data_IF_728355405757
#
_entry.id   IF_728355405757
#
_cell.length_a   1.000
_cell.length_b   1.000
_cell.length_c   1.000
_cell.angle_alpha   90.00
_cell.angle_beta   90.00
_cell.angle_gamma   90.00
#
_symmetry.space_group_name_H-M   'P 1'
#
loop_
_entity.id
_entity.type
_entity.pdbx_description
1 polymer ?
#
# COMPACT_ATOMS: atom_id res chain seq x y z
N UNK A 1 9.29 20.32 12.21
CA UNK A 1 8.07 20.33 12.36
C UNK A 1 7.03 21.98 12.39
N UNK A 2 6.23 22.00 11.28
CA UNK A 2 5.66 22.88 11.08
C UNK A 2 4.39 23.06 11.91
N UNK A 3 4.44 24.45 13.09
CA UNK A 3 3.93 24.20 14.01
C UNK A 3 2.62 25.01 13.77
N UNK A 4 2.70 25.69 12.39
CA UNK A 4 1.33 26.75 12.29
C UNK A 4 0.78 26.02 11.19
N UNK A 5 1.13 25.00 10.42
CA UNK A 5 0.47 24.12 9.77
C UNK A 5 -0.03 23.11 11.06
N UNK A 6 0.52 22.64 11.35
CA UNK A 6 0.17 21.03 12.68
C UNK A 6 -1.39 22.29 13.59
N UNK A 7 -1.27 23.26 13.97
CA UNK A 7 -2.40 24.24 14.38
C UNK A 7 -3.70 24.39 13.47
N UNK A 8 -3.47 24.41 12.30
CA UNK A 8 -4.59 24.46 11.17
C UNK A 8 -5.12 22.96 10.82
N UNK A 9 -3.96 21.81 10.99
CA UNK A 9 -4.46 21.00 10.67
C UNK A 9 -4.52 20.46 9.15
N UNK A 10 -3.42 21.84 8.60
CA UNK A 10 -3.02 21.48 7.07
C UNK A 10 -1.47 21.12 6.65
N UNK A 11 -1.58 19.51 7.41
CA UNK A 11 -0.11 19.06 7.23
C UNK A 11 1.00 19.55 5.79
N UNK A 12 1.66 19.83 5.85
CA UNK A 12 2.39 19.88 4.46
C UNK A 12 2.93 18.21 4.09
N UNK A 13 3.35 17.38 5.13
CA UNK A 13 4.02 16.52 4.51
C UNK A 13 2.75 15.06 5.54
N UNK A 14 2.54 13.80 4.62
CA UNK A 14 2.31 12.75 5.90
C UNK A 14 3.04 11.48 5.33
N UNK A 15 3.98 11.22 6.35
CA UNK A 15 4.95 9.80 6.19
C UNK A 15 4.64 9.24 7.13
N UNK A 16 4.94 7.54 6.34
CA UNK A 16 5.48 6.16 7.27
C UNK A 16 7.34 6.39 7.45
N UNK A 17 7.35 5.74 9.08
CA UNK A 17 8.89 6.12 9.56
C UNK A 17 9.66 7.30 9.30
N UNK A 18 9.12 8.27 9.38
CA UNK A 18 9.55 9.81 9.11
C UNK A 18 10.07 10.27 7.88
N UNK A 19 9.67 9.18 7.09
CA UNK A 19 10.82 9.52 5.75
C UNK A 19 9.87 9.41 4.33
N UNK A 20 9.98 10.50 3.22
CA UNK A 20 9.05 11.48 2.47
C UNK A 20 8.51 9.58 1.63
N UNK A 21 8.05 8.63 1.31
CA UNK A 21 7.88 7.69 0.39
C UNK A 21 7.69 8.22 -0.71
N UNK A 22 8.16 7.35 -2.00
CA UNK A 22 8.32 7.61 -2.82
C UNK A 22 9.35 8.89 -3.49
N UNK A 23 9.76 9.38 -2.51
CA UNK A 23 10.99 10.16 -3.37
C UNK A 23 12.07 9.50 -4.23
N UNK A 24 11.99 10.10 -5.46
CA UNK A 24 12.93 9.41 -6.30
C UNK A 24 11.75 7.75 -7.22
N UNK A 25 10.73 7.82 -6.53
CA UNK A 25 9.90 6.69 -7.23
C UNK A 25 8.95 7.00 -8.13
N UNK A 26 9.38 6.84 -9.87
CA UNK A 26 8.54 6.79 -9.97
C UNK A 26 7.32 5.29 -10.30
N UNK A 27 6.07 5.57 -10.97
CA UNK A 27 5.35 3.91 -11.00
C UNK A 27 5.97 3.75 -12.17
N UNK A 28 6.45 2.35 -12.03
CA UNK A 28 7.32 1.72 -13.42
C UNK A 28 6.63 1.07 -14.38
N UNK A 29 6.24 1.35 -15.42
CA UNK A 29 6.12 0.75 -16.05
C UNK A 29 6.52 -1.01 -16.39
N UNK A 30 5.53 -1.86 -16.16
CA UNK A 30 5.62 -2.74 -16.18
C UNK A 30 6.85 -3.59 -15.83
N UNK A 31 7.88 -3.29 -15.26
CA UNK A 31 9.29 -4.19 -15.54
C UNK A 31 9.55 -4.67 -14.16
N UNK A 32 10.56 -4.91 -13.89
CA UNK A 32 11.21 -5.72 -12.93
C UNK A 32 12.40 -4.59 -12.06
N UNK A 33 11.69 -3.55 -12.72
CA UNK A 33 12.99 -2.28 -12.15
C UNK A 33 12.24 -1.82 -10.72
N UNK A 34 11.34 -2.16 -10.27
CA UNK A 34 11.20 -2.01 -9.28
C UNK A 34 11.95 -2.52 -7.73
N UNK A 35 12.51 -3.21 -7.87
CA UNK A 35 13.71 -3.35 -7.04
C UNK A 35 14.62 -2.21 -6.58
N UNK A 36 15.15 -1.65 -7.74
CA UNK A 36 16.05 -0.67 -7.81
C UNK A 36 15.49 0.58 -7.25
N UNK A 37 14.16 0.89 -7.48
CA UNK A 37 13.19 2.04 -7.15
C UNK A 37 12.72 2.53 -5.78
N UNK A 38 12.75 1.17 -4.91
CA UNK A 38 12.50 1.07 -3.35
C UNK A 38 13.93 0.56 -2.77
N UNK A 39 14.88 1.45 -2.66
CA UNK A 39 15.83 1.14 -1.41
C UNK A 39 15.57 0.47 -0.18
N UNK A 40 14.52 1.57 0.26
CA UNK A 40 13.79 0.48 1.62
C UNK A 40 12.51 0.27 1.59
N UNK A 41 12.18 -1.06 0.32
CA UNK A 41 10.90 -1.59 0.25
C UNK A 41 10.94 -2.49 1.34
N UNK A 42 9.89 -3.15 1.99
CA UNK A 42 9.85 -4.16 2.68
C UNK A 42 10.51 -5.97 1.79
N UNK A 43 10.92 -6.80 1.99
CA UNK A 43 11.07 -8.11 1.33
C UNK A 43 10.23 -8.90 1.33
N UNK A 44 9.57 -9.56 0.73
CA UNK A 44 8.87 -11.16 0.89
C UNK A 44 8.85 -11.94 -0.41
N UNK A 45 8.09 -13.26 -0.02
CA UNK A 45 7.86 -14.19 -0.86
C UNK A 45 6.31 -14.64 -0.91
N UNK A 46 5.50 -14.76 -1.84
CA UNK A 46 4.04 -15.70 -2.16
C UNK A 46 4.11 -16.47 -1.13
N UNK A 47 3.27 -16.65 0.26
CA UNK A 47 2.78 -17.48 1.23
C UNK A 47 3.29 -17.02 2.53
N UNK A 48 4.32 -16.09 2.16
CA UNK A 48 5.22 -15.79 3.56
C UNK A 48 3.80 -14.80 4.72
N UNK A 49 3.83 -15.11 5.74
CA UNK A 49 2.73 -14.18 6.73
C UNK A 49 3.43 -13.19 7.02
N UNK A 50 2.86 -11.97 6.91
CA UNK A 50 3.52 -10.41 7.21
C UNK A 50 2.47 -9.97 8.15
N UNK A 51 2.89 -9.63 9.66
CA UNK A 51 2.47 -8.68 10.44
C UNK A 51 3.01 -7.82 10.28
N UNK A 52 2.31 -6.65 10.31
CA UNK A 52 2.44 -4.89 10.45
C UNK A 52 1.60 -4.70 11.86
N UNK A 53 2.95 -3.98 12.46
CA UNK A 53 2.56 -3.15 13.62
C UNK A 53 2.41 -1.83 13.13
N UNK A 54 0.95 -1.13 13.14
CA UNK A 54 1.14 0.21 12.11
C UNK A 54 0.53 1.13 13.24
N UNK A 55 1.49 1.88 14.17
CA UNK A 55 1.15 3.35 14.52
C UNK A 55 0.79 4.29 13.88
N UNK A 56 -0.26 5.36 14.15
CA UNK A 56 -0.49 6.56 13.61
C UNK A 56 -0.14 7.49 14.66
N UNK A 57 1.69 7.95 14.76
CA UNK A 57 1.67 8.81 15.91
C UNK A 57 0.77 10.04 15.67
N UNK A 58 0.43 11.07 14.50
CA UNK A 58 -0.23 11.56 14.36
C UNK A 58 0.13 13.20 14.10
N UNK A 59 0.24 14.48 14.80
CA UNK A 59 -0.46 14.60 15.86
C UNK A 59 -2.14 14.61 15.98
N UNK A 60 -2.29 14.62 14.33
CA UNK A 60 -3.92 15.17 14.24
C UNK A 60 -4.68 14.38 13.25
N UNK A 61 -4.28 13.77 12.31
CA UNK A 61 -5.06 13.21 11.03
C UNK A 61 -5.11 11.56 11.62
N UNK A 62 -6.53 10.78 11.48
CA UNK A 62 -6.82 9.45 11.62
C UNK A 62 -5.97 9.16 9.89
N UNK A 63 -5.55 7.94 10.37
CA UNK A 63 -5.00 7.00 9.05
C UNK A 63 -6.28 5.91 8.66
N UNK A 64 -6.44 6.50 7.17
CA UNK A 64 -6.86 5.14 6.35
C UNK A 64 -6.43 4.06 5.85
N UNK A 65 -5.72 3.19 6.58
CA UNK A 65 -4.51 2.16 6.13
C UNK A 65 -4.85 1.30 5.03
N UNK A 66 -4.04 1.07 4.23
CA UNK A 66 -4.73 0.08 3.24
C UNK A 66 -3.93 -0.43 2.32
N UNK A 67 -4.01 -1.39 1.60
CA UNK A 67 -3.02 -2.68 0.90
C UNK A 67 -3.42 -2.59 -0.27
N UNK A 68 -2.88 -1.15 -1.76
CA UNK A 68 -3.29 -2.13 -2.67
C UNK A 68 -3.01 -2.88 -3.25
N UNK A 69 -3.58 -3.92 -3.70
CA UNK A 69 -3.01 -5.18 -4.71
C UNK A 69 -3.43 -6.26 -3.53
N UNK A 70 -4.24 -6.08 -1.94
CA UNK A 70 -4.40 -7.11 -0.99
C UNK A 70 -5.87 -6.61 -0.19
N UNK A 71 -5.87 -7.78 0.65
CA UNK A 71 -7.11 -7.43 1.82
C UNK A 71 -5.94 -8.01 3.15
N UNK A 72 -5.99 -7.30 3.98
CA UNK A 72 -5.86 -7.37 5.42
C UNK A 72 -6.63 -8.90 5.92
N UNK A 73 -5.88 -10.09 6.20
CA UNK A 73 -6.43 -11.11 6.79
C UNK A 73 -6.71 -10.96 8.10
N UNK A 74 -6.45 -10.59 8.57
CA UNK A 74 -6.60 -9.93 9.97
C UNK A 74 -5.78 -8.84 10.53
N UNK A 75 -6.80 -7.83 11.58
CA UNK A 75 -7.36 -6.74 12.13
C UNK A 75 -7.32 -6.67 13.15
N UNK A 76 -6.26 -6.48 14.29
CA UNK A 76 -6.61 -6.32 15.29
C UNK A 76 -6.78 -5.00 15.95
N UNK A 77 -8.07 -4.24 15.62
CA UNK A 77 -8.00 -2.83 15.40
C UNK A 77 -8.19 -2.41 17.34
N UNK A 78 -7.27 -1.19 17.05
CA UNK A 78 -6.40 -0.58 18.40
C UNK A 78 -5.58 -1.23 19.02
N UNK A 79 -4.63 -2.47 17.72
CA UNK A 79 -4.05 -3.27 18.52
C UNK A 79 -4.68 -4.23 20.04
N UNK A 80 -5.98 -4.52 20.00
CA UNK A 80 -6.50 -5.27 21.58
C UNK A 80 -6.21 -6.78 20.24
N UNK A 81 -4.93 -7.15 21.41
CA UNK A 81 -4.38 -8.83 20.64
C UNK A 81 -5.14 -9.56 21.93
N UNK A 82 -6.16 -9.36 22.95
CA UNK A 82 -6.81 -10.51 23.01
C UNK A 82 -8.19 -10.87 22.72
N UNK A 83 -8.57 -10.17 22.09
CA UNK A 83 -9.90 -10.37 21.34
C UNK A 83 -9.26 -10.85 19.95
N UNK A 84 -10.35 -11.64 18.85
CA UNK A 84 -10.27 -11.84 18.01
C UNK A 84 -10.24 -11.03 16.78
N UNK A 85 -9.56 -11.58 15.94
CA UNK A 85 -9.55 -10.28 14.86
C UNK A 85 -10.47 -10.17 14.10
N UNK A 86 -10.83 -8.80 13.30
CA UNK A 86 -11.35 -8.73 12.08
C UNK A 86 -10.94 -9.41 11.23
N UNK A 87 -11.71 -9.92 10.05
CA UNK A 87 -11.07 -10.71 9.11
C UNK A 87 -11.40 -10.31 8.03
N UNK A 88 -11.03 -10.52 6.68
CA UNK A 88 -10.70 -9.57 5.46
C UNK A 88 -10.94 -8.73 5.28
N UNK A 89 -10.74 -7.58 5.81
CA UNK A 89 -10.77 -6.23 5.80
C UNK A 89 -9.49 -5.12 4.90
N UNK A 90 -10.16 -4.79 3.80
CA UNK A 90 -9.62 -3.76 2.78
C UNK A 90 -8.78 -2.82 3.14
N UNK A 91 -9.15 -2.18 4.31
CA UNK A 91 -9.18 -0.67 5.02
C UNK A 91 -9.13 -0.24 6.12
N UNK A 92 -8.11 -0.07 7.01
CA UNK A 92 -8.49 -0.39 8.22
C UNK A 92 -8.72 1.75 9.28
N UNK A 93 -9.31 1.96 9.79
CA UNK A 93 -8.55 3.41 10.35
C UNK A 93 -7.88 3.26 11.53
N UNK A 94 -7.10 4.43 11.76
CA UNK A 94 -6.10 4.38 12.99
C UNK A 94 -6.17 5.73 13.49
N UNK A 95 -6.31 5.95 14.52
CA UNK A 95 -6.79 7.51 15.23
C UNK A 95 -5.32 8.06 15.14
N UNK A 96 -5.24 9.42 15.81
CA UNK A 96 -3.84 10.24 15.75
C UNK A 96 -3.65 9.40 17.20
N UNK A 97 -2.34 9.42 17.78
CA UNK A 97 -1.93 8.47 19.22
C UNK A 97 -2.12 6.83 19.34
N UNK A 98 -3.41 6.65 17.89
CA UNK A 98 -3.79 4.78 17.88
C UNK A 98 -2.69 3.79 17.54
N UNK A 99 -2.67 2.77 17.15
CA UNK A 99 -2.36 1.84 16.86
C UNK A 99 -3.51 0.87 16.54
N UNK A 100 -2.70 0.00 15.39
CA UNK A 100 -3.44 -1.02 15.02
C UNK A 100 -2.42 -2.38 14.53
N UNK A 101 -2.99 -3.94 14.66
CA UNK A 101 -1.76 -4.69 14.26
C UNK A 101 -2.48 -5.17 12.77
N UNK A 102 -1.72 -5.73 12.00
CA UNK A 102 -2.38 -6.58 11.05
C UNK A 102 -1.65 -7.27 9.93
N UNK A 103 -2.24 -8.61 9.64
CA UNK A 103 -1.70 -9.44 8.80
C UNK A 103 -2.04 -9.69 7.35
N UNK A 104 -1.09 -10.04 6.72
CA UNK A 104 -1.52 -10.58 5.29
C UNK A 104 -0.82 -11.83 4.67
N UNK A 105 -0.88 -12.05 3.86
CA UNK A 105 -0.17 -13.23 3.25
C UNK A 105 -0.15 -12.96 1.46
N UNK A 106 0.73 -12.44 0.93
CA UNK A 106 1.20 -12.47 -0.38
C UNK A 106 0.80 -13.56 -1.44
N UNK A 107 -0.07 -13.80 -2.14
CA UNK A 107 -0.31 -15.05 -2.65
C UNK A 107 0.15 -15.02 -4.48
N UNK A 108 0.07 -13.68 -4.84
CA UNK A 108 1.23 -13.86 -5.80
C UNK A 108 2.49 -13.13 -5.97
N UNK A 109 3.37 -13.06 -6.46
CA UNK A 109 4.51 -12.29 -6.88
C UNK A 109 4.30 -10.28 -7.43
N UNK A 110 4.74 -9.68 -6.99
CA UNK A 110 4.54 -8.25 -7.34
C UNK A 110 5.18 -7.29 -5.94
N UNK A 111 4.38 -5.86 -6.59
CA UNK A 111 4.84 -5.01 -5.68
C UNK A 111 3.72 -4.73 -4.90
N UNK A 112 2.86 -4.80 -3.76
CA UNK A 112 1.98 -4.33 -2.82
C UNK A 112 2.51 -2.96 -2.23
N UNK A 113 1.16 -1.95 -2.20
CA UNK A 113 1.34 -0.89 -1.76
C UNK A 113 0.63 -0.24 -0.64
N UNK A 114 1.19 -0.55 0.63
CA UNK A 114 0.53 0.15 1.53
C UNK A 114 0.59 1.86 1.66
N UNK A 115 -0.57 2.57 2.04
CA UNK A 115 -1.15 4.02 1.72
C UNK A 115 -1.63 4.34 2.67
N UNK A 116 -1.71 5.52 3.12
CA UNK A 116 -3.25 5.99 3.46
C UNK A 116 -4.17 6.94 2.54
N UNK A 117 -5.62 5.93 2.48
CA UNK A 117 -6.60 5.81 1.62
C UNK A 117 -6.87 7.11 1.93
N UNK A 118 -6.50 8.54 2.21
CA UNK A 118 -6.95 9.86 2.23
C UNK A 118 -5.95 10.01 0.98
N UNK A 119 -6.16 9.92 -0.04
CA UNK A 119 -5.00 9.24 -1.11
C UNK A 119 -4.37 10.51 -1.92
N UNK A 120 -4.49 11.91 -1.48
CA UNK A 120 -4.20 13.04 -1.80
C UNK A 120 -2.92 12.72 -0.84
N UNK A 121 -3.02 11.96 0.26
CA UNK A 121 -1.82 11.97 1.52
C UNK A 121 -0.30 11.00 0.91
N UNK A 122 -0.73 10.45 -0.20
CA UNK A 122 0.37 9.83 -1.24
C UNK A 122 1.41 10.48 -1.63
N UNK A 123 1.25 12.14 -2.01
CA UNK A 123 1.61 13.18 -2.48
C UNK A 123 2.45 13.73 -1.29
N UNK A 124 1.70 13.98 -0.63
CA UNK A 124 2.46 14.20 1.37
C UNK A 124 3.44 13.08 1.68
N UNK A 125 3.60 12.37 0.96
CA UNK A 125 5.07 11.52 1.75
C UNK A 125 4.11 9.87 1.65
N UNK A 126 2.84 9.69 2.12
CA UNK A 126 1.79 8.43 2.86
C UNK A 126 1.79 7.52 1.76
N UNK A 127 3.54 6.65 1.14
CA UNK A 127 3.19 5.83 0.48
C UNK A 127 4.65 4.90 0.88
N UNK A 128 4.44 3.55 1.06
CA UNK A 128 5.38 2.47 1.23
C UNK A 128 5.50 1.26 0.75
N UNK A 129 6.13 0.46 0.06
CA UNK A 129 5.87 -0.84 -1.03
C UNK A 129 6.62 -2.23 -0.22
N UNK A 130 6.23 -3.48 -0.41
CA UNK A 130 6.40 -4.49 -0.02
C UNK A 130 6.06 -5.16 -1.38
N UNK A 131 8.09 -5.57 -1.65
CA UNK A 131 7.96 -6.48 -2.95
C UNK A 131 8.15 -7.85 -2.51
N UNK A 132 7.20 -8.49 -3.26
CA UNK A 132 7.18 -10.22 -3.51
C UNK A 132 7.48 -10.43 -4.46
N UNK A 133 9.08 -11.14 -4.13
CA UNK A 133 9.96 -11.45 -5.33
C UNK A 133 9.07 -13.01 -5.65
N UNK A 134 9.07 -12.94 -7.05
CA UNK A 134 8.91 -14.09 -7.92
C UNK A 134 7.99 -13.91 -9.57
N UNK A 135 8.44 -14.92 -10.23
CA UNK A 135 7.82 -15.11 -11.69
C UNK A 135 6.50 -14.65 -11.78
N UNK A 136 5.94 -13.08 -12.12
CA UNK A 136 4.25 -12.52 -12.28
C UNK A 136 3.42 -13.38 -12.61
N UNK A 137 3.61 -14.40 -13.42
CA UNK A 137 2.99 -15.27 -14.40
C UNK A 137 2.54 -16.67 -13.24
N UNK A 138 3.41 -16.88 -12.22
CA UNK A 138 3.43 -18.32 -11.65
C UNK A 138 2.04 -18.72 -11.00
N UNK A 139 0.88 -17.74 -10.89
CA UNK A 139 -0.35 -17.96 -10.27
C UNK A 139 -1.38 -17.00 -11.27
N UNK A 140 -1.27 -17.93 -12.65
CA UNK A 140 -2.38 -17.02 -13.62
C UNK A 140 -4.18 -17.60 -12.89
N UNK A 141 -3.99 -18.54 -12.30
CA UNK A 141 -5.75 -18.52 -11.35
C UNK A 141 -6.26 -18.01 -10.31
N UNK A 142 -4.96 -17.23 -10.31
CA UNK A 142 -5.33 -15.88 -9.31
C UNK A 142 -5.39 -14.10 -9.94
N UNK A 143 -3.95 -14.00 -10.72
CA UNK A 143 -4.00 -12.57 -11.46
C UNK A 143 -3.72 -12.91 -12.40
N UNK A 144 -3.76 -12.72 -13.67
CA UNK A 144 -3.07 -12.92 -14.87
C UNK A 144 -4.48 -11.81 -15.80
N UNK A 145 -3.39 -11.17 -16.53
CA UNK A 145 -3.88 -10.47 -17.96
C UNK A 145 -3.92 -11.73 -18.92
N UNK A 146 -5.34 -12.18 -18.96
CA UNK A 146 -4.80 -13.00 -20.13
C UNK A 146 -4.61 -12.63 -21.28
N UNK A 147 -3.47 -13.76 -21.99
CA UNK A 147 -3.01 -13.56 -23.03
C UNK A 147 -3.32 -13.46 -24.45
N UNK A 148 -4.56 -12.38 -24.76
CA UNK A 148 -5.21 -12.42 -25.40
C UNK A 148 -5.69 -10.82 -25.53
N UNK A 149 -5.67 -10.16 -23.97
CA UNK A 149 -5.77 -8.62 -24.20
C UNK A 149 -4.86 -7.69 -23.42
N UNK A 150 -3.84 -8.24 -24.69
CA UNK A 150 -2.83 -6.38 -24.42
C UNK A 150 -4.02 -5.75 -25.52
N UNK A 151 -3.46 -4.39 -24.36
CA UNK A 151 -4.49 -3.10 -25.21
C UNK A 151 -4.75 -3.13 -26.11
N UNK A 152 -6.18 -4.08 -27.06
CA UNK A 152 -6.51 -3.86 -28.20
C UNK A 152 -6.73 -2.67 -28.89
N UNK A 153 -6.05 -2.27 -29.78
CA UNK A 153 -6.69 -1.03 -30.18
C UNK A 153 -8.29 -1.38 -30.36
N UNK A 154 -9.37 -0.95 -29.45
CA UNK A 154 -10.62 -0.99 -30.35
C UNK A 154 -10.89 0.52 -31.53
N UNK A 155 -10.84 -0.23 -32.74
CA UNK A 155 -10.50 0.50 -33.55
C UNK A 155 -11.40 1.64 -33.71
N UNK A 156 -13.08 1.58 -32.38
CA UNK A 156 -13.64 2.36 -32.45
C UNK A 156 -13.88 3.13 -31.13
N UNK A 157 -13.14 3.16 -30.51
CA UNK A 157 -12.86 3.59 -28.65
C UNK A 157 -12.21 5.25 -28.48
N UNK A 158 -12.64 5.91 -28.04
CA UNK A 158 -12.37 7.50 -28.12
C UNK A 158 -11.29 7.55 -26.78
N UNK A 159 -10.96 6.47 -26.15
CA UNK A 159 -10.52 6.46 -24.81
C UNK A 159 -8.80 6.30 -25.13
N UNK A 160 -8.29 6.33 -26.09
CA UNK A 160 -7.10 6.11 -26.16
C UNK A 160 -6.58 6.96 -27.61
N UNK A 161 -5.74 7.56 -27.66
CA UNK A 161 -5.25 8.58 -28.74
C UNK A 161 -5.05 7.50 -29.99
N UNK A 162 -4.88 7.85 -31.40
CA UNK A 162 -5.00 7.16 -32.42
C UNK A 162 -3.72 7.25 -32.56
#
# INVERSE_FOLDING_TARGET
MDVEAGVLEKATHVLFNGIKGAEGYTFPEHTDTSIELAKDALLAKPGDNIRIFFVNAGPNLVSSFHLIGGCWDRVWREADLISAPAQSIQTTLVPAGGCTVVDFQPHVPGTYTMVDHSLFRIEKGAIKFIHVKGDPLSRPDLYASGSGHGLKNCDACKLHPK
#
